data_IF_386149452920
#
_entry.id   IF_386149452920
#
_cell.length_a   1.000
_cell.length_b   1.000
_cell.length_c   1.000
_cell.angle_alpha   90.00
_cell.angle_beta   90.00
_cell.angle_gamma   90.00
#
_symmetry.space_group_name_H-M   'P 1'
#
loop_
_entity.id
_entity.type
_entity.pdbx_description
1 polymer ?
#
# COMPACT_ATOMS: atom_id res chain seq x y z
N UNK A 1 -1.49 -3.28 -14.27
CA UNK A 1 -0.01 -3.23 -15.19
C UNK A 1 0.14 -4.67 -15.28
N UNK A 2 0.40 -5.29 -15.65
CA UNK A 2 1.04 -6.85 -16.19
C UNK A 2 1.99 -7.11 -16.27
N UNK A 3 2.49 -7.77 -15.11
CA UNK A 3 4.40 -8.26 -15.17
C UNK A 3 4.75 -9.47 -15.48
N UNK A 4 5.55 -9.46 -16.23
CA UNK A 4 6.25 -10.76 -16.08
C UNK A 4 6.92 -11.63 -15.53
N UNK A 5 6.15 -11.85 -14.14
CA UNK A 5 6.05 -12.91 -13.21
C UNK A 5 5.14 -14.05 -12.88
N UNK A 6 5.75 -14.57 -12.53
CA UNK A 6 4.51 -16.20 -11.68
C UNK A 6 4.39 -15.75 -10.12
N UNK A 7 3.47 -15.52 -10.16
CA UNK A 7 3.25 -15.25 -8.42
C UNK A 7 2.53 -16.45 -7.42
N UNK A 8 3.07 -17.63 -8.14
CA UNK A 8 3.26 -18.71 -7.30
C UNK A 8 4.61 -19.00 -6.62
N UNK A 9 5.33 -18.40 -7.79
CA UNK A 9 6.72 -18.41 -6.78
C UNK A 9 7.21 -17.58 -5.74
N UNK A 10 7.94 -17.77 -4.75
CA UNK A 10 7.25 -16.71 -3.48
C UNK A 10 8.76 -15.97 -3.92
N UNK A 11 9.54 -16.39 -4.47
CA UNK A 11 10.97 -14.96 -4.99
C UNK A 11 9.95 -14.01 -6.47
N UNK A 12 9.37 -14.31 -6.58
CA UNK A 12 8.34 -13.56 -7.89
C UNK A 12 7.47 -12.71 -7.53
N UNK A 13 7.01 -12.91 -6.11
CA UNK A 13 5.71 -12.31 -5.85
C UNK A 13 5.93 -10.88 -5.14
N UNK A 14 6.09 -10.04 -6.15
CA UNK A 14 6.24 -8.46 -6.00
C UNK A 14 4.84 -7.89 -5.31
N UNK A 15 5.13 -7.56 -3.91
CA UNK A 15 4.95 -6.11 -3.16
C UNK A 15 5.53 -5.53 -2.54
N UNK A 16 4.81 -4.18 -2.24
CA UNK A 16 5.53 -2.93 -1.65
C UNK A 16 4.51 -2.19 -1.18
N UNK A 17 4.95 -0.92 -0.85
CA UNK A 17 4.36 0.30 -0.90
C UNK A 17 5.04 1.23 -1.36
N UNK A 18 4.35 2.69 -1.93
CA UNK A 18 4.70 3.81 -2.47
C UNK A 18 4.16 4.82 -1.79
N UNK A 19 4.44 5.99 -1.75
CA UNK A 19 4.42 7.21 -1.16
C UNK A 19 3.78 8.44 -2.27
N UNK A 20 2.81 8.35 -2.73
CA UNK A 20 2.40 9.24 -4.08
C UNK A 20 2.48 10.74 -3.82
N UNK A 21 3.74 11.66 -4.95
CA UNK A 21 3.92 12.70 -4.06
C UNK A 21 2.41 13.81 -4.59
N UNK A 22 1.46 13.84 -4.80
CA UNK A 22 0.59 14.34 -5.10
C UNK A 22 -0.86 13.68 -4.11
N UNK A 23 -0.51 12.80 -3.35
CA UNK A 23 -1.26 11.93 -2.72
C UNK A 23 -2.37 11.16 -3.31
N UNK A 24 -3.28 10.41 -3.02
CA UNK A 24 -4.27 9.61 -3.49
C UNK A 24 -5.51 10.30 -3.70
N UNK A 25 -5.63 11.54 -3.05
CA UNK A 25 -6.96 12.42 -3.08
C UNK A 25 -7.80 12.01 -2.17
N UNK A 26 -7.70 10.42 -1.10
CA UNK A 26 -8.42 9.81 -0.41
C UNK A 26 -8.25 10.48 0.93
N UNK A 27 -9.30 10.36 1.63
CA UNK A 27 -8.79 11.12 3.50
C UNK A 27 -9.30 9.64 4.16
N UNK A 28 -7.33 9.26 4.41
CA UNK A 28 -7.15 7.99 5.33
C UNK A 28 -7.31 7.89 6.31
N UNK A 29 -8.64 6.87 7.18
CA UNK A 29 -8.14 7.15 8.23
C UNK A 29 -7.37 6.15 8.85
N UNK A 30 -6.43 6.51 9.43
CA UNK A 30 -5.67 5.54 10.16
C UNK A 30 -5.92 5.29 11.40
N UNK A 31 -5.55 3.83 11.67
CA UNK A 31 -5.61 3.05 12.98
C UNK A 31 -3.85 2.91 13.19
N UNK A 32 -3.53 2.80 14.90
CA UNK A 32 -1.96 2.35 15.11
C UNK A 32 -2.56 1.60 16.23
N UNK A 33 -2.14 0.31 16.38
CA UNK A 33 -1.77 -0.27 17.43
C UNK A 33 -0.38 -0.20 17.84
N UNK A 34 -0.20 0.48 19.40
CA UNK A 34 0.94 0.50 20.12
C UNK A 34 0.85 0.86 21.44
N UNK A 35 1.37 0.58 22.28
CA UNK A 35 1.37 0.58 23.96
C UNK A 35 2.36 1.79 24.39
N UNK A 36 1.99 2.48 25.48
CA UNK A 36 3.32 3.56 26.26
C UNK A 36 3.26 4.59 25.20
N UNK A 37 4.70 5.22 25.27
CA UNK A 37 5.04 6.46 24.32
C UNK A 37 4.86 6.19 22.51
N UNK A 38 5.05 4.81 22.34
CA UNK A 38 4.42 5.05 21.30
C UNK A 38 3.22 4.72 20.76
N UNK A 39 2.17 4.92 21.94
CA UNK A 39 1.16 5.35 21.68
C UNK A 39 0.58 7.16 21.14
N UNK A 40 1.68 7.65 22.38
CA UNK A 40 1.33 8.89 22.00
C UNK A 40 1.98 9.57 21.11
N UNK A 41 3.33 8.71 20.77
CA UNK A 41 3.57 9.59 19.39
C UNK A 41 2.80 8.92 18.44
N UNK A 42 2.04 8.42 18.34
CA UNK A 42 0.67 8.17 17.06
C UNK A 42 0.43 9.13 17.21
N UNK A 43 -0.64 9.68 18.33
CA UNK A 43 -1.15 10.66 18.72
C UNK A 43 -0.88 12.03 17.98
N UNK A 44 0.17 12.39 18.66
CA UNK A 44 1.28 13.53 18.15
C UNK A 44 1.06 13.57 16.52
N UNK A 45 1.75 12.27 15.88
CA UNK A 45 1.46 11.90 14.59
C UNK A 45 0.25 12.56 13.84
N UNK A 46 -0.73 12.83 14.30
CA UNK A 46 -2.24 12.44 13.93
C UNK A 46 -2.84 11.28 13.75
N UNK A 47 -2.56 9.97 14.02
CA UNK A 47 -3.32 9.11 13.88
C UNK A 47 -4.89 9.51 14.49
N UNK A 48 -5.98 8.22 13.74
CA UNK A 48 -7.32 8.65 13.95
C UNK A 48 -7.70 8.03 14.91
N UNK A 49 -7.16 6.82 14.80
CA UNK A 49 -7.48 5.80 16.58
C UNK A 49 -5.81 5.25 16.83
N UNK A 50 -5.80 5.15 18.13
CA UNK A 50 -5.05 4.28 18.52
C UNK A 50 -4.97 3.56 20.20
N UNK A 51 -5.12 2.90 19.43
CA UNK A 51 -4.92 1.70 20.92
C UNK A 51 -4.54 0.28 21.00
N UNK A 52 -4.62 -0.52 21.99
CA UNK A 52 -3.86 -1.94 22.43
C UNK A 52 -4.63 -3.02 22.28
N UNK A 53 -4.96 -3.65 23.20
CA UNK A 53 -5.43 -5.01 23.58
C UNK A 53 -7.08 -4.58 23.82
N UNK A 54 -7.56 -3.77 23.78
CA UNK A 54 -9.08 -3.47 23.54
C UNK A 54 -9.48 -2.80 22.32
N UNK A 55 -8.90 -2.55 21.06
CA UNK A 55 -8.82 -1.70 20.47
C UNK A 55 -8.88 -3.30 19.05
N UNK A 56 -8.15 -4.40 19.51
CA UNK A 56 -7.98 -5.72 19.00
C UNK A 56 -9.47 -6.28 19.06
N UNK A 57 -9.65 -6.22 20.41
CA UNK A 57 -11.19 -7.02 21.12
C UNK A 57 -12.56 -6.42 20.07
N UNK A 58 -12.52 -4.63 19.79
CA UNK A 58 -12.83 -4.23 18.88
C UNK A 58 -13.03 -4.41 17.73
N UNK A 59 -11.77 -4.85 17.30
CA UNK A 59 -11.43 -4.73 15.72
C UNK A 59 -12.43 -6.82 15.27
N UNK A 60 -12.14 -7.40 16.53
CA UNK A 60 -12.40 -9.22 16.94
C UNK A 60 -14.20 -9.03 16.69
N UNK A 61 -14.74 -8.20 17.20
CA UNK A 61 -16.48 -7.51 17.35
C UNK A 61 -16.91 -7.71 15.91
N UNK A 62 -15.82 -7.15 14.74
CA UNK A 62 -15.82 -6.75 13.63
C UNK A 62 -16.23 -4.86 13.28
N UNK A 63 -15.82 -4.31 14.71
CA UNK A 63 -15.98 -2.75 14.11
C UNK A 63 -14.69 -2.56 13.40
N UNK A 64 -14.63 -2.42 11.92
CA UNK A 64 -13.21 -1.58 11.23
C UNK A 64 -13.91 -0.81 10.41
N UNK A 65 -13.57 0.35 11.29
CA UNK A 65 -13.57 1.84 11.55
C UNK A 65 -12.24 2.84 10.46
N UNK A 66 -11.35 1.82 9.80
CA UNK A 66 -10.41 2.48 9.57
C UNK A 66 -9.74 2.10 8.10
N UNK A 67 -8.74 2.66 7.60
CA UNK A 67 -8.58 2.06 6.23
C UNK A 67 -7.16 1.63 5.76
N UNK A 68 -6.29 1.86 6.85
CA UNK A 68 -5.07 1.43 7.08
C UNK A 68 -4.66 1.19 8.33
N UNK A 69 -4.18 0.06 8.99
CA UNK A 69 -3.84 -0.36 10.41
C UNK A 69 -2.40 -0.45 10.45
N UNK A 70 -1.58 0.13 11.33
CA UNK A 70 0.21 0.40 11.39
C UNK A 70 0.05 -0.77 13.01
N UNK A 71 0.77 -1.11 12.72
CA UNK A 71 1.56 -1.91 14.09
C UNK A 71 2.84 -1.70 14.82
N UNK A 72 3.07 -2.49 15.83
CA UNK A 72 4.49 -1.84 16.34
C UNK A 72 4.94 -3.78 16.60
N UNK A 73 6.01 -4.06 16.06
CA UNK A 73 6.28 -5.71 16.19
C UNK A 73 5.98 -6.23 17.34
N UNK A 74 6.30 -5.76 18.62
CA UNK A 74 6.16 -6.29 19.84
C UNK A 74 4.11 -6.88 20.01
N UNK A 75 3.55 -5.99 19.06
CA UNK A 75 1.98 -6.15 19.37
C UNK A 75 1.94 -6.83 18.34
N UNK A 76 2.36 -7.34 17.15
CA UNK A 76 2.04 -8.54 16.02
C UNK A 76 1.29 -10.39 16.37
N UNK A 77 1.66 -10.85 17.78
CA UNK A 77 0.74 -11.43 17.95
C UNK A 77 -0.50 -11.08 18.28
N UNK A 78 -1.41 -10.30 19.04
CA UNK A 78 -1.94 -10.02 19.10
C UNK A 78 -2.73 -9.59 18.24
N UNK A 79 -2.28 -8.71 16.80
CA UNK A 79 -3.18 -8.96 15.40
C UNK A 79 -3.01 -10.03 14.82
N UNK A 80 -2.13 -11.06 15.02
CA UNK A 80 -2.05 -12.37 14.22
C UNK A 80 -3.71 -13.02 14.87
N UNK A 81 -4.21 -12.91 15.59
CA UNK A 81 -5.56 -13.50 16.49
C UNK A 81 -6.90 -12.91 15.55
N UNK A 82 -6.32 -11.17 14.95
CA UNK A 82 -7.64 -10.84 14.31
C UNK A 82 -7.49 -11.03 12.54
N UNK A 83 -5.78 -11.40 12.42
CA UNK A 83 -5.39 -11.98 10.59
C UNK A 83 -7.07 -12.48 9.76
N UNK A 84 -7.90 -13.13 11.00
CA UNK A 84 -8.57 -13.98 9.63
C UNK A 84 -9.34 -12.60 9.25
N UNK A 85 -10.03 -11.90 10.03
CA UNK A 85 -10.69 -10.47 9.71
C UNK A 85 -10.42 -9.76 8.93
N UNK A 86 -8.87 -9.14 8.77
CA UNK A 86 -8.32 -8.22 7.99
C UNK A 86 -7.72 -8.66 7.41
N UNK A 87 -7.12 -9.94 6.50
CA UNK A 87 -6.65 -10.78 5.41
C UNK A 87 -7.53 -10.41 4.67
N UNK A 88 -8.77 -10.92 4.47
CA UNK A 88 -9.52 -10.70 3.49
C UNK A 88 -9.88 -9.24 3.05
N UNK A 89 -9.65 -8.49 3.76
CA UNK A 89 -9.96 -6.76 3.53
C UNK A 89 -8.60 -6.37 3.26
N UNK A 90 -7.26 -6.42 3.36
CA UNK A 90 -6.24 -5.97 3.04
C UNK A 90 -5.76 -5.56 3.71
N UNK A 91 -6.59 -5.45 5.32
CA UNK A 91 -6.00 -4.50 5.98
C UNK A 91 -4.53 -4.80 6.91
N UNK A 92 -4.40 -6.03 7.05
CA UNK A 92 -3.27 -6.59 7.85
C UNK A 92 -1.98 -5.76 7.35
N UNK A 93 -1.52 -5.74 8.70
CA UNK A 93 0.10 -4.95 8.84
C UNK A 93 0.74 -6.02 8.02
N UNK A 94 2.15 -5.57 7.51
CA UNK A 94 3.14 -6.15 7.03
C UNK A 94 4.49 -5.43 6.84
N UNK A 95 6.04 -5.80 7.47
CA UNK A 95 6.82 -5.11 7.50
C UNK A 95 7.35 -4.63 6.16
N UNK A 96 6.88 -5.28 4.54
CA UNK A 96 7.28 -5.11 3.51
C UNK A 96 6.67 -3.97 2.87
N UNK A 97 5.71 -3.69 3.76
CA UNK A 97 4.91 -2.19 3.36
C UNK A 97 5.04 -1.17 4.30
N UNK A 98 6.12 -1.29 5.18
CA UNK A 98 6.03 -0.40 5.89
C UNK A 98 5.30 -0.05 7.50
N UNK A 99 3.89 -0.85 7.41
CA UNK A 99 3.03 -1.11 8.33
C UNK A 99 3.49 -1.68 9.50
N UNK A 100 4.56 -2.67 9.55
CA UNK A 100 4.73 -2.80 11.29
C UNK A 100 6.44 -2.16 10.92
N UNK A 101 6.22 -1.52 11.85
CA UNK A 101 7.29 -0.44 12.16
C UNK A 101 7.81 -0.51 13.74
N UNK A 102 9.19 0.44 14.25
CA UNK A 102 8.80 0.79 15.28
C UNK A 102 9.16 2.23 15.32
N UNK A 103 9.18 2.87 14.31
CA UNK A 103 8.75 4.25 13.86
C UNK A 103 7.37 4.56 13.28
N UNK A 104 6.44 4.78 14.06
CA UNK A 104 5.22 5.06 14.08
C UNK A 104 4.62 6.05 13.19
N UNK A 105 5.62 7.35 14.18
CA UNK A 105 5.60 8.63 13.60
C UNK A 105 5.56 8.62 12.08
N UNK A 106 6.27 8.16 11.77
CA UNK A 106 6.87 8.43 10.10
C UNK A 106 5.64 7.32 9.41
N UNK A 107 5.24 6.62 9.97
CA UNK A 107 4.51 5.59 8.99
C UNK A 107 3.35 6.33 9.07
N UNK A 108 2.49 6.46 10.11
CA UNK A 108 1.51 7.74 10.15
C UNK A 108 1.43 8.93 8.79
N UNK A 109 2.17 9.19 9.23
CA UNK A 109 2.43 10.65 8.21
C UNK A 109 2.73 10.29 6.72
N UNK A 110 3.70 8.89 6.25
CA UNK A 110 3.11 8.67 5.14
C UNK A 110 2.10 7.69 4.29
N UNK A 111 1.01 7.21 5.67
CA UNK A 111 0.05 6.75 5.61
C UNK A 111 -1.04 7.93 5.26
N UNK A 112 -1.24 9.01 5.52
CA UNK A 112 -1.84 10.55 5.64
C UNK A 112 -1.40 11.21 4.54
N UNK A 113 0.26 11.03 3.97
CA UNK A 113 1.03 11.70 2.88
C UNK A 113 -0.04 10.67 1.14
N UNK A 114 -0.37 9.52 1.29
CA UNK A 114 -1.06 8.66 0.49
C UNK A 114 -0.04 7.54 -0.15
N UNK A 115 0.20 7.16 1.09
CA UNK A 115 0.88 5.97 0.08
C UNK A 115 0.21 4.97 0.28
N UNK A 116 0.36 3.96 -1.14
CA UNK A 116 -0.64 3.35 -1.90
C UNK A 116 0.64 1.75 -1.75
N UNK A 117 0.03 0.84 -0.87
CA UNK A 117 0.38 -0.51 -1.41
C UNK A 117 -0.59 -1.35 -2.47
N UNK A 118 0.54 -2.09 -2.83
CA UNK A 118 0.60 -3.04 -4.35
C UNK A 118 0.94 -4.12 -4.24
N UNK A 119 -0.09 -4.89 -4.51
CA UNK A 119 1.03 -6.18 -4.51
C UNK A 119 0.32 -7.24 -6.12
N UNK A 120 0.96 -8.09 -6.54
CA UNK A 120 0.80 -8.59 -7.66
C UNK A 120 -0.15 -9.83 -7.49
N UNK A 121 -1.27 -9.66 -8.19
CA UNK A 121 -2.58 -10.68 -8.27
C UNK A 121 -2.16 -12.84 -8.73
N UNK A 122 -3.18 -13.10 -8.70
CA UNK A 122 -2.24 -14.37 -9.07
C UNK A 122 -2.42 -14.72 -10.57
N UNK A 123 -2.51 -13.34 -11.50
CA UNK A 123 -2.58 -13.55 -12.86
C UNK A 123 -1.14 -13.01 -13.25
N UNK A 124 -0.14 -12.05 -12.32
CA UNK A 124 0.56 -11.12 -12.46
C UNK A 124 0.41 -10.01 -13.04
N UNK A 125 -1.12 -9.77 -12.11
CA UNK A 125 -1.18 -8.12 -12.29
C UNK A 125 -0.73 -7.26 -11.44
N UNK A 126 -0.78 -6.12 -11.23
CA UNK A 126 -0.83 -5.17 -10.30
C UNK A 126 -2.25 -3.82 -10.20
N UNK A 127 -2.60 -3.94 -9.50
CA UNK A 127 -3.60 -2.60 -9.35
C UNK A 127 -3.78 -1.46 -9.09
N UNK A 128 -3.42 -0.43 -8.81
CA UNK A 128 -3.40 0.89 -7.65
C UNK A 128 -4.00 1.85 -8.26
N UNK A 129 -4.98 2.68 -7.49
CA UNK A 129 -5.42 4.07 -7.76
C UNK A 129 -4.28 4.98 -7.15
N UNK A 130 -3.99 5.72 -8.83
CA UNK A 130 -3.18 6.61 -8.33
C UNK A 130 -3.63 8.30 -8.52
N UNK A 131 -4.24 8.29 -8.29
CA UNK A 131 -5.71 10.18 -8.38
C UNK A 131 -6.83 9.85 -8.46
N UNK A 132 -7.52 11.01 -8.33
CA UNK A 132 -9.05 11.25 -8.83
C UNK A 132 -8.10 12.05 -9.58
N UNK A 133 -10.31 11.77 -10.77
CA UNK A 133 -10.85 13.37 -11.53
C UNK A 133 -10.65 14.44 -11.48
N UNK A 134 -10.49 15.16 -10.24
CA UNK A 134 -10.07 16.20 -10.02
C UNK A 134 -8.74 16.80 -9.58
N UNK A 135 -7.64 15.77 -9.92
CA UNK A 135 -6.33 15.96 -9.89
C UNK A 135 -5.59 16.37 -11.27
N UNK A 136 -4.76 18.04 -11.45
CA UNK A 136 -4.29 18.25 -12.54
C UNK A 136 -3.66 17.37 -13.34
N UNK A 137 -3.20 17.38 -14.96
CA UNK A 137 -2.47 16.50 -15.21
C UNK A 137 -1.17 16.39 -14.90
N UNK A 138 -0.72 17.04 -14.51
CA UNK A 138 0.63 17.30 -13.59
C UNK A 138 1.16 16.26 -12.63
N UNK A 139 0.13 16.66 -11.35
CA UNK A 139 0.22 15.52 -10.22
C UNK A 139 -0.42 13.70 -10.92
N UNK A 140 -0.97 13.66 -11.67
CA UNK A 140 -1.12 12.71 -12.77
C UNK A 140 -0.12 12.04 -12.66
N UNK A 141 0.85 12.94 -13.34
CA UNK A 141 2.04 12.12 -14.06
C UNK A 141 2.99 12.01 -13.03
N UNK A 142 3.30 12.82 -12.25
CA UNK A 142 4.01 12.51 -11.11
C UNK A 142 3.86 11.65 -10.53
N UNK A 143 2.68 11.31 -9.54
CA UNK A 143 2.23 10.00 -9.32
C UNK A 143 2.38 8.99 -10.42
N UNK A 144 1.77 8.91 -11.50
CA UNK A 144 2.47 7.76 -11.86
C UNK A 144 3.61 7.52 -12.07
N UNK A 145 4.78 8.32 -12.49
CA UNK A 145 6.49 7.87 -12.48
C UNK A 145 6.97 7.69 -11.55
N UNK A 146 6.38 7.90 -10.39
CA UNK A 146 6.84 7.74 -8.60
C UNK A 146 6.17 6.67 -8.53
N UNK A 147 4.73 5.92 -9.17
CA UNK A 147 4.61 4.72 -9.03
C UNK A 147 5.49 3.46 -10.06
N UNK A 148 5.66 4.16 -11.33
CA UNK A 148 6.34 2.78 -11.90
C UNK A 148 7.54 3.15 -11.63
N UNK A 149 8.71 4.19 -11.29
CA UNK A 149 9.92 3.87 -10.58
C UNK A 149 9.93 2.89 -9.62
N UNK A 150 9.24 2.83 -8.67
CA UNK A 150 9.00 2.52 -7.65
C UNK A 150 8.47 0.51 -8.09
N UNK A 151 7.60 0.13 -8.87
CA UNK A 151 7.67 -1.25 -9.55
C UNK A 151 9.21 -1.17 -10.30
N UNK A 152 9.81 -0.25 -11.10
CA UNK A 152 10.76 -1.05 -11.69
C UNK A 152 12.09 -1.53 -10.80
N UNK A 153 12.10 -0.50 -9.37
CA UNK A 153 13.22 -0.88 -8.48
C UNK A 153 12.86 -2.50 -7.68
N UNK A 154 11.34 -2.33 -7.87
CA UNK A 154 11.09 -3.75 -7.06
C UNK A 154 11.14 -5.29 -8.04
N UNK A 155 11.69 -4.26 -9.62
CA UNK A 155 11.83 -5.85 -10.22
C UNK A 155 12.65 -7.00 -9.36
N UNK A 156 12.07 -8.42 -9.47
CA UNK A 156 12.79 -10.35 -9.30
C UNK A 156 14.15 -10.07 -9.88
N UNK A 157 15.20 -10.74 -9.28
CA UNK A 157 16.26 -10.76 -9.88
C UNK A 157 15.57 -12.18 -10.84
N UNK A 158 14.82 -12.88 -10.55
CA UNK A 158 14.44 -14.08 -11.18
C UNK A 158 13.68 -13.94 -12.45
N UNK A 159 13.28 -12.36 -12.70
CA UNK A 159 12.01 -11.89 -13.74
C UNK A 159 13.06 -11.65 -14.98
N UNK A 160 12.77 -12.44 -15.97
CA UNK A 160 13.94 -12.92 -16.65
C UNK A 160 13.23 -12.15 -18.37
N UNK A 161 13.89 -11.11 -19.10
CA UNK A 161 13.42 -10.20 -20.31
C UNK A 161 12.27 -9.03 -20.10
N UNK A 162 11.54 -8.47 -20.72
CA UNK A 162 10.52 -7.27 -20.49
C UNK A 162 9.87 -7.75 -19.15
N UNK A 163 9.84 -7.11 -18.37
CA UNK A 163 9.27 -7.07 -16.85
C UNK A 163 7.96 -6.23 -16.90
N UNK A 164 7.68 -5.24 -17.70
CA UNK A 164 6.27 -4.46 -18.02
C UNK A 164 5.85 -5.40 -19.22
N UNK A 165 4.69 -6.43 -19.50
CA UNK A 165 4.29 -6.69 -20.26
C UNK A 165 3.27 -6.09 -20.99
N UNK A 166 2.15 -4.86 -20.47
CA UNK A 166 1.30 -4.31 -20.74
C UNK A 166 1.02 -3.15 -19.36
N UNK A 167 0.23 -2.11 -19.90
CA UNK A 167 0.37 -1.10 -18.86
C UNK A 167 -1.23 -0.49 -19.24
N UNK A 168 -1.97 0.00 -18.57
CA UNK A 168 -3.54 0.52 -18.88
C UNK A 168 -3.77 1.80 -18.03
N UNK A 169 -4.60 2.61 -18.09
CA UNK A 169 -4.97 3.36 -17.10
C UNK A 169 -6.44 3.72 -18.00
N UNK A 170 -7.37 3.49 -16.87
CA UNK A 170 -8.72 3.41 -16.71
C UNK A 170 -9.32 4.26 -15.53
N UNK A 171 -10.28 4.67 -15.92
CA UNK A 171 -11.28 5.58 -14.68
C UNK A 171 -12.22 4.66 -14.23
N UNK A 172 -13.05 4.67 -13.51
CA UNK A 172 -14.19 3.46 -12.91
C UNK A 172 -14.82 3.20 -13.99
N UNK A 173 -15.44 4.07 -14.46
CA UNK A 173 -16.71 3.57 -16.30
C UNK A 173 -16.18 3.96 -17.32
N UNK A 174 -14.82 4.34 -17.29
CA UNK A 174 -14.32 4.77 -18.65
C UNK A 174 -13.73 3.00 -19.22
N UNK A 175 -13.76 3.47 -20.67
CA UNK A 175 -12.53 2.15 -21.28
C UNK A 175 -10.97 2.37 -20.87
N UNK A 176 -10.36 1.92 -21.09
CA UNK A 176 -8.86 1.50 -20.67
C UNK A 176 -8.20 2.19 -22.01
N UNK A 177 -7.27 2.95 -21.38
CA UNK A 177 -6.31 3.62 -22.12
C UNK A 177 -5.17 2.72 -22.31
N UNK A 178 -4.81 2.28 -23.44
CA UNK A 178 -3.14 1.20 -23.10
C UNK A 178 -1.69 2.72 -23.22
N UNK A 179 -1.10 1.84 -22.58
CA UNK A 179 0.36 2.94 -22.40
C UNK A 179 1.34 2.17 -23.08
N UNK A 180 2.14 3.44 -23.31
CA UNK A 180 3.66 2.60 -24.28
C UNK A 180 4.31 2.48 -23.30
N UNK A 181 4.71 0.94 -23.26
CA UNK A 181 5.82 0.29 -21.82
C UNK A 181 6.84 0.13 -22.14
N UNK A 182 7.65 0.48 -23.36
CA UNK A 182 8.89 0.52 -23.57
C UNK A 182 9.33 2.38 -22.61
N UNK A 183 8.71 3.49 -22.96
CA UNK A 183 8.88 4.20 -22.17
C UNK A 183 8.61 4.44 -20.29
N UNK A 184 7.96 3.53 -20.27
CA UNK A 184 7.40 3.08 -18.59
C UNK A 184 8.88 2.44 -18.38
N UNK A 185 9.67 1.45 -18.92
CA UNK A 185 11.08 0.59 -18.68
C UNK A 185 11.53 1.88 -18.37
N UNK A 186 11.59 2.80 -19.56
CA UNK A 186 12.92 3.63 -19.24
C UNK A 186 12.93 4.68 -17.92
N UNK A 187 11.86 5.26 -17.50
CA UNK A 187 11.53 5.98 -16.19
C UNK A 187 12.07 5.18 -14.77
N UNK A 188 13.80 5.56 -14.68
CA UNK A 188 15.10 5.43 -13.94
C UNK A 188 14.42 6.33 -12.24
#
# INVERSE_FOLDING_TARGET
LKLNVDPRHADQMVRGSVVLPAGTGKTVRVAVIAKDAKADEAKAAGADIVGAEDFVDEIAKGVINFDVLIATPNLMGLVGKIGRLLGPKGLMPNPKTGTVTMDVAQAVKNAKGGQVNFRVDKQGNIHAGLGKVSFTKEQLNDNISAFIKMINKHKPAAAKGKYIKSAALSLTMSPSISLETQELMDLK
#
